data_IF_967254203957
#
_entry.id   IF_967254203957
#
_cell.length_a   1.000
_cell.length_b   1.000
_cell.length_c   1.000
_cell.angle_alpha   90.00
_cell.angle_beta   90.00
_cell.angle_gamma   90.00
#
_symmetry.space_group_name_H-M   'P 1'
#
loop_
_entity.id
_entity.type
_entity.pdbx_description
1 polymer ?
#
# COMPACT_ATOMS: atom_id res chain seq x y z
N UNK A 1 -2.62 17.02 28.26
CA UNK A 1 -2.93 18.28 28.05
C UNK A 1 -4.45 19.01 26.98
N UNK A 2 -4.83 19.46 27.20
CA UNK A 2 -6.12 19.54 26.65
C UNK A 2 -5.85 20.70 25.52
N UNK A 3 -5.71 20.95 24.48
CA UNK A 3 -6.03 22.07 23.51
C UNK A 3 -7.26 22.62 23.01
N UNK A 4 -7.52 23.58 23.11
CA UNK A 4 -8.79 24.33 22.54
C UNK A 4 -8.12 24.68 21.05
N UNK A 5 -9.08 24.49 19.93
CA UNK A 5 -8.98 24.42 18.54
C UNK A 5 -9.80 25.02 17.69
N UNK A 6 -10.13 26.24 16.80
CA UNK A 6 -11.35 26.78 16.48
C UNK A 6 -11.06 25.61 14.66
N UNK A 7 -10.43 25.26 14.36
CA UNK A 7 -9.77 24.39 13.39
C UNK A 7 -9.03 23.14 13.68
N UNK A 8 -9.31 22.06 13.30
CA UNK A 8 -8.30 21.06 13.23
C UNK A 8 -8.26 20.42 11.76
N UNK A 9 -7.30 20.01 11.35
CA UNK A 9 -6.68 19.31 10.04
C UNK A 9 -5.82 18.21 10.66
N UNK A 10 -6.53 16.84 10.30
CA UNK A 10 -6.36 15.57 9.89
C UNK A 10 -5.33 15.12 9.23
N UNK A 11 -4.59 14.63 9.60
CA UNK A 11 -2.87 14.44 8.12
C UNK A 11 -1.98 13.06 8.77
N UNK A 12 -3.21 12.21 9.18
CA UNK A 12 -2.38 10.80 10.26
C UNK A 12 -1.60 9.74 9.44
N UNK A 13 -2.42 9.84 7.87
CA UNK A 13 -1.43 8.61 6.72
C UNK A 13 -2.33 7.57 7.29
N UNK A 14 -1.33 7.18 6.87
CA UNK A 14 -1.94 5.54 6.14
C UNK A 14 -0.65 4.40 6.31
N UNK A 15 -1.08 3.60 7.19
CA UNK A 15 0.28 2.57 7.32
C UNK A 15 0.02 1.20 6.55
N UNK A 16 1.25 0.68 5.62
CA UNK A 16 1.24 -0.22 4.80
C UNK A 16 1.10 -1.47 5.75
N UNK A 17 0.42 -2.54 5.56
CA UNK A 17 0.31 -4.01 5.97
C UNK A 17 1.48 -4.63 5.87
N UNK A 18 1.83 -5.27 6.20
CA UNK A 18 3.03 -6.25 6.31
C UNK A 18 2.55 -7.84 6.64
N UNK A 19 3.87 -8.68 6.70
CA UNK A 19 3.27 -10.15 6.70
C UNK A 19 3.53 -10.34 8.47
N UNK A 20 4.52 -9.55 9.04
CA UNK A 20 4.98 -9.77 10.51
C UNK A 20 5.34 -10.51 10.49
N UNK A 21 6.72 -11.43 9.63
CA UNK A 21 7.77 -11.91 9.50
C UNK A 21 9.28 -11.34 10.05
N UNK A 22 9.73 -11.77 11.04
CA UNK A 22 11.09 -11.26 11.71
C UNK A 22 11.77 -11.14 10.58
N UNK A 23 12.13 -12.09 9.45
CA UNK A 23 12.62 -11.37 8.61
C UNK A 23 12.70 -10.42 7.63
N UNK A 24 11.12 -10.35 6.92
CA UNK A 24 10.64 -9.36 6.62
C UNK A 24 10.70 -7.92 7.05
N UNK A 25 10.97 -7.75 8.26
CA UNK A 25 11.51 -6.70 9.31
C UNK A 25 12.42 -6.34 9.50
N UNK A 26 13.24 -6.88 9.04
CA UNK A 26 14.77 -7.09 9.09
C UNK A 26 15.15 -6.13 7.86
N UNK A 27 14.46 -7.17 7.39
CA UNK A 27 15.05 -6.22 5.47
C UNK A 27 14.08 -5.27 4.92
N UNK A 28 13.47 -4.37 5.61
CA UNK A 28 13.01 -3.27 5.36
C UNK A 28 13.44 -1.80 4.95
N UNK A 29 13.62 -1.45 3.95
CA UNK A 29 14.74 -0.34 3.15
C UNK A 29 15.95 -1.42 2.76
N UNK A 30 15.70 -2.48 2.96
CA UNK A 30 17.13 -3.37 2.40
C UNK A 30 16.67 -4.50 1.16
N UNK A 31 15.43 -4.14 0.83
CA UNK A 31 14.80 -4.75 -0.03
C UNK A 31 13.60 -5.34 0.07
N UNK A 32 12.64 -5.02 0.79
CA UNK A 32 11.83 -5.19 1.37
C UNK A 32 10.92 -4.23 1.56
N UNK A 33 10.16 -3.44 0.29
CA UNK A 33 9.36 -2.40 0.01
C UNK A 33 7.57 -2.58 0.16
N UNK A 34 6.79 -1.45 0.07
CA UNK A 34 5.24 -1.80 -0.06
C UNK A 34 4.91 -0.51 -0.42
N UNK A 35 5.80 -0.46 -1.54
CA UNK A 35 5.27 1.19 -3.03
C UNK A 35 5.82 0.26 -4.30
N UNK A 36 5.53 -0.16 -5.39
CA UNK A 36 6.23 -0.47 -5.98
C UNK A 36 6.65 0.57 -7.41
N UNK A 37 5.67 1.76 -7.32
CA UNK A 37 5.85 2.93 -7.86
C UNK A 37 7.25 3.70 -7.30
N UNK A 38 7.30 3.67 -6.34
CA UNK A 38 8.15 4.83 -4.94
C UNK A 38 9.85 3.16 -5.33
N UNK A 39 10.07 2.29 -5.43
CA UNK A 39 11.25 1.65 -5.13
C UNK A 39 11.44 0.78 -6.26
N UNK A 40 10.34 0.28 -7.37
CA UNK A 40 10.65 -0.37 -8.59
C UNK A 40 11.93 0.28 -9.31
N UNK A 41 12.12 1.27 -9.44
CA UNK A 41 13.69 1.35 -10.49
C UNK A 41 14.33 0.92 -10.12
N UNK A 42 14.79 0.76 -8.58
CA UNK A 42 16.10 0.66 -8.33
C UNK A 42 15.95 -1.08 -8.52
N UNK A 43 15.14 -2.04 -8.99
CA UNK A 43 15.32 -3.64 -9.00
C UNK A 43 15.28 -3.54 -11.19
N UNK A 44 15.58 -2.54 -11.50
CA UNK A 44 15.96 -2.57 -13.32
C UNK A 44 16.31 -3.90 -13.50
N UNK A 45 15.96 -4.91 -14.26
CA UNK A 45 16.83 -5.76 -14.87
C UNK A 45 17.03 -6.67 -13.72
N UNK A 46 16.58 -6.87 -12.74
CA UNK A 46 16.54 -7.90 -11.59
C UNK A 46 15.38 -8.51 -11.53
N UNK A 47 15.63 -9.47 -10.74
CA UNK A 47 14.13 -10.54 -10.34
C UNK A 47 14.01 -9.88 -8.91
N UNK A 48 12.39 -9.97 -8.97
CA UNK A 48 11.18 -9.64 -8.09
C UNK A 48 10.26 -10.62 -7.82
N UNK A 49 10.25 -10.21 -6.48
CA UNK A 49 8.62 -11.03 -6.01
C UNK A 49 7.78 -10.04 -5.28
N UNK A 50 6.50 -10.29 -5.39
CA UNK A 50 5.64 -9.51 -5.04
C UNK A 50 4.38 -10.18 -4.68
N UNK A 51 4.06 -10.03 -3.17
CA UNK A 51 3.12 -10.34 -2.34
C UNK A 51 1.70 -9.62 -2.50
N UNK A 52 0.44 -10.87 -2.95
CA UNK A 52 -0.32 -10.45 -3.16
C UNK A 52 -1.76 -11.05 -3.85
N UNK A 53 -2.77 -10.47 -3.38
CA UNK A 53 -3.95 -11.64 -4.89
C UNK A 53 -4.91 -10.23 -5.21
N UNK A 54 -5.04 -8.72 -4.72
CA UNK A 54 -6.19 -8.01 -5.21
C UNK A 54 -5.71 -7.32 -6.70
N UNK A 55 -6.20 -6.58 -7.11
CA UNK A 55 -6.12 -5.31 -7.98
C UNK A 55 -4.81 -4.73 -7.88
N UNK A 56 -4.58 -4.27 -6.66
CA UNK A 56 -3.40 -3.25 -6.66
C UNK A 56 -2.05 -4.46 -7.01
N UNK A 57 -1.76 -5.61 -6.06
CA UNK A 57 -0.77 -6.30 -6.35
C UNK A 57 -0.58 -6.74 -8.22
N UNK A 58 -2.09 -7.26 -8.49
CA UNK A 58 -2.02 -7.03 -10.23
C UNK A 58 -1.40 -5.77 -11.01
N UNK A 59 -1.68 -4.43 -10.53
CA UNK A 59 -1.48 -3.20 -10.84
C UNK A 59 0.00 -3.03 -10.79
N UNK A 60 0.84 -3.29 -9.69
CA UNK A 60 2.12 -3.32 -8.76
C UNK A 60 3.01 -4.14 -9.86
N UNK A 61 2.56 -5.52 -9.86
CA UNK A 61 3.11 -6.53 -10.59
C UNK A 61 3.19 -5.91 -12.29
N UNK A 62 2.24 -5.70 -12.62
CA UNK A 62 2.41 -5.53 -14.19
C UNK A 62 3.20 -4.11 -14.38
N UNK A 63 3.12 -3.64 -13.50
CA UNK A 63 4.57 -1.61 -13.66
C UNK A 63 5.88 -2.66 -13.53
N UNK A 64 5.75 -3.20 -12.42
CA UNK A 64 7.42 -3.53 -11.92
C UNK A 64 8.22 -4.85 -13.63
N UNK A 65 7.09 -5.43 -14.06
CA UNK A 65 6.99 -6.38 -14.99
C UNK A 65 7.87 -5.58 -16.07
N UNK A 66 7.78 -4.00 -16.39
CA UNK A 66 7.80 -3.28 -17.59
C UNK A 66 9.63 -2.62 -17.20
N UNK A 67 9.71 -3.24 -16.15
CA UNK A 67 11.21 -2.48 -15.96
C UNK A 67 12.44 -3.22 -15.21
N UNK A 68 11.66 -4.80 -14.14
CA UNK A 68 12.23 -5.86 -14.00
C UNK A 68 12.80 -7.16 -15.15
N UNK A 69 13.40 -8.07 -15.07
CA UNK A 69 13.85 -9.19 -15.80
C UNK A 69 12.78 -10.08 -15.42
N UNK A 70 11.61 -10.11 -14.09
CA UNK A 70 11.24 -11.60 -14.04
C UNK A 70 10.67 -10.72 -12.93
N UNK A 71 9.08 -10.98 -12.64
CA UNK A 71 8.14 -11.19 -11.51
C UNK A 71 7.38 -11.91 -11.20
N UNK A 72 7.66 -12.03 -9.69
CA UNK A 72 7.09 -13.12 -9.21
C UNK A 72 6.02 -13.00 -8.45
N UNK A 73 4.27 -12.93 -8.31
CA UNK A 73 3.57 -13.43 -7.93
C UNK A 73 3.02 -14.06 -6.64
N UNK A 74 3.13 -13.98 -5.54
CA UNK A 74 2.75 -14.93 -4.54
C UNK A 74 1.42 -15.07 -3.84
N UNK A 75 0.31 -15.74 -4.66
CA UNK A 75 -0.88 -15.34 -3.79
C UNK A 75 -1.21 -17.22 -3.08
N UNK A 76 -1.37 -16.39 -1.62
CA UNK A 76 -1.72 -17.62 -0.62
C UNK A 76 -3.36 -18.28 -1.31
N UNK A 77 -3.66 -17.69 -2.05
CA UNK A 77 -5.31 -18.61 -2.18
C UNK A 77 -5.17 -19.27 -3.64
N UNK A 78 -6.22 -20.33 -4.08
CA UNK A 78 -6.22 -21.00 -4.90
C UNK A 78 -6.14 -19.62 -6.53
N UNK A 79 -6.91 -18.56 -5.93
CA UNK A 79 -6.86 -17.54 -7.10
C UNK A 79 -7.08 -16.31 -6.50
N UNK A 80 -6.37 -14.99 -7.64
CA UNK A 80 -6.66 -13.95 -7.50
C UNK A 80 -7.83 -13.40 -6.89
N UNK A 81 -7.99 -12.50 -6.16
CA UNK A 81 -9.50 -11.52 -5.82
C UNK A 81 -9.51 -10.28 -7.12
N UNK A 82 -8.36 -10.07 -7.51
CA UNK A 82 -8.26 -9.34 -8.98
C UNK A 82 -9.63 -9.35 -9.38
N UNK A 83 -9.73 -8.01 -10.49
CA UNK A 83 -10.55 -7.79 -11.66
C UNK A 83 -10.53 -9.05 -13.07
N UNK A 84 -11.52 -9.51 -13.35
CA UNK A 84 -10.50 -10.43 -14.71
C UNK A 84 -9.87 -9.66 -15.68
N UNK A 85 -10.25 -8.59 -15.48
CA UNK A 85 -9.38 -7.53 -16.83
C UNK A 85 -7.80 -7.68 -15.94
N UNK A 86 -7.67 -7.45 -14.88
CA UNK A 86 -6.56 -7.28 -14.03
C UNK A 86 -5.82 -8.88 -14.32
N UNK A 87 -6.52 -9.88 -13.92
CA UNK A 87 -6.05 -11.29 -13.90
C UNK A 87 -5.32 -11.51 -15.54
N UNK A 88 -5.98 -11.34 -16.04
CA UNK A 88 -5.75 -11.53 -17.86
C UNK A 88 -4.65 -10.61 -18.23
N UNK A 89 -4.66 -9.49 -17.84
CA UNK A 89 -3.09 -8.49 -18.32
C UNK A 89 -2.33 -9.50 -17.33
N UNK A 90 -1.98 -10.08 -16.11
CA UNK A 90 -0.89 -10.59 -15.21
C UNK A 90 -0.81 -11.92 -16.09
N UNK A 91 -1.83 -12.77 -16.05
CA UNK A 91 -1.64 -14.14 -17.17
C UNK A 91 -1.09 -13.79 -18.91
N UNK A 92 -0.92 -12.82 -19.17
CA UNK A 92 -0.56 -12.56 -20.52
C UNK A 92 0.43 -11.77 -20.27
N UNK A 93 1.49 -11.47 -19.42
CA UNK A 93 2.62 -11.01 -19.08
C UNK A 93 3.57 -11.31 -19.22
N UNK A 94 4.10 -12.11 -20.33
CA UNK A 94 5.73 -12.90 -20.51
C UNK A 94 6.80 -13.41 -19.67
N UNK A 95 6.89 -11.99 -18.98
CA UNK A 95 7.96 -12.40 -17.48
C UNK A 95 7.13 -12.01 -16.29
N UNK A 96 5.80 -12.42 -15.64
CA UNK A 96 5.61 -12.36 -14.47
C UNK A 96 5.35 -13.95 -14.34
N UNK A 97 5.49 -14.79 -13.22
CA UNK A 97 5.33 -16.07 -12.71
C UNK A 97 4.57 -15.69 -11.48
N UNK A 98 3.35 -16.70 -12.10
CA UNK A 98 2.06 -16.66 -10.80
C UNK A 98 2.24 -17.79 -9.81
N UNK A 99 2.15 -17.72 -8.86
CA UNK A 99 2.09 -18.82 -7.70
C UNK A 99 0.95 -18.90 -7.18
N UNK A 100 0.05 -19.69 -7.45
CA UNK A 100 -1.03 -19.59 -6.16
C UNK A 100 -1.00 -21.00 -5.14
N UNK A 101 -1.75 -20.41 -4.06
CA UNK A 101 -1.47 -21.59 -2.86
C UNK A 101 0.19 -21.02 -1.81
N UNK A 102 0.89 -19.72 -2.11
CA UNK A 102 1.90 -19.42 -1.65
C UNK A 102 1.72 -18.71 -1.29
N UNK A 103 2.72 -19.09 0.29
CA UNK A 103 2.85 -17.82 1.11
C UNK A 103 4.84 -17.98 1.57
N UNK A 104 4.94 -16.93 2.45
CA UNK A 104 6.29 -16.61 2.68
C UNK A 104 6.94 -16.83 3.91
N UNK A 105 7.39 -17.90 3.71
CA UNK A 105 8.16 -18.73 5.03
C UNK A 105 9.21 -17.98 5.77
N UNK A 106 10.23 -17.22 4.97
CA UNK A 106 11.43 -16.30 5.27
C UNK A 106 11.62 -15.65 3.93
N UNK A 107 11.95 -14.71 4.38
CA UNK A 107 12.57 -13.40 3.76
C UNK A 107 14.47 -14.23 3.59
N UNK A 108 15.20 -14.12 2.63
CA UNK A 108 16.45 -14.69 3.16
C UNK A 108 17.38 -13.29 2.37
N UNK A 109 18.98 -13.23 3.43
CA UNK A 109 19.33 -12.32 3.33
C UNK A 109 19.50 -11.48 4.94
N UNK A 110 20.96 -11.10 4.83
CA UNK A 110 21.10 -10.30 6.36
C UNK A 110 21.31 -9.01 6.26
N UNK A 111 21.53 -7.96 4.92
CA UNK A 111 21.27 -6.75 5.13
C UNK A 111 20.68 -6.38 4.17
N UNK A 112 20.47 -7.42 2.84
CA UNK A 112 19.85 -6.91 1.64
C UNK A 112 19.05 -8.04 1.25
N UNK A 113 17.90 -8.02 0.55
CA UNK A 113 17.22 -9.42 -0.05
C UNK A 113 17.99 -10.04 -0.60
N UNK A 114 18.01 -11.30 -1.09
CA UNK A 114 19.09 -12.23 -1.74
C UNK A 114 18.54 -13.35 -2.15
N UNK A 115 16.60 -13.75 -1.66
CA UNK A 115 15.70 -14.77 -1.82
C UNK A 115 14.43 -14.77 -0.96
N UNK A 116 14.10 -15.91 -1.47
CA UNK A 116 12.56 -16.20 -0.63
C UNK A 116 12.73 -17.43 -0.45
N UNK A 117 12.16 -17.91 0.48
CA UNK A 117 11.77 -19.31 0.93
C UNK A 117 9.97 -19.04 1.06
N UNK A 118 9.92 -20.42 0.44
CA UNK A 118 7.87 -19.79 0.06
C UNK A 118 7.83 -21.54 0.23
N UNK A 119 6.41 -21.38 0.80
CA UNK A 119 5.63 -22.30 1.32
C UNK A 119 4.50 -22.76 0.64
N UNK A 120 3.92 -23.86 -0.17
CA UNK A 120 2.57 -24.25 -0.82
C UNK A 120 1.72 -24.57 0.26
N UNK A 121 1.28 -23.92 0.62
CA UNK A 121 -0.21 -24.06 1.65
C UNK A 121 -1.96 -25.42 1.31
N UNK A 122 -1.53 -25.83 -0.43
CA UNK A 122 -1.86 -26.95 -0.74
C UNK A 122 -1.13 -28.46 -0.47
N UNK A 123 0.35 -28.55 -0.56
CA UNK A 123 0.94 -29.23 -0.77
C UNK A 123 1.97 -29.35 0.38
N UNK A 124 2.18 -28.25 1.58
CA UNK A 124 3.47 -28.45 2.07
C UNK A 124 4.57 -28.14 1.49
N UNK A 125 5.24 -27.98 0.25
CA UNK A 125 6.21 -28.07 -0.11
C UNK A 125 6.94 -26.61 -0.14
N UNK A 126 8.02 -26.54 0.45
CA UNK A 126 8.87 -25.48 -0.18
C UNK A 126 9.82 -25.60 -0.84
N UNK A 127 10.38 -24.28 -1.32
CA UNK A 127 10.47 -23.83 -2.98
C UNK A 127 11.33 -22.68 -2.22
N UNK A 128 12.68 -22.37 -2.64
CA UNK A 128 13.61 -21.22 -2.52
C UNK A 128 13.84 -20.60 -3.59
N UNK A 129 13.92 -19.17 -4.06
CA UNK A 129 14.31 -18.51 -5.25
C UNK A 129 15.27 -17.16 -4.84
N UNK A 130 15.79 -17.59 -6.25
CA UNK A 130 16.68 -16.42 -5.97
C UNK A 130 15.59 -14.45 -6.28
N UNK A 131 15.71 -13.36 -5.38
CA UNK A 131 15.27 -12.44 -5.52
C UNK A 131 16.23 -11.20 -5.34
N UNK A 132 16.11 -9.98 -5.41
CA UNK A 132 16.94 -8.98 -5.07
C UNK A 132 15.71 -8.04 -4.44
N UNK A 133 14.57 -7.97 -4.41
CA UNK A 133 13.25 -7.14 -3.71
C UNK A 133 11.93 -8.20 -3.68
N UNK A 134 11.23 -7.25 -2.77
CA UNK A 134 10.04 -8.05 -2.48
C UNK A 134 9.19 -6.89 -2.05
N UNK A 135 8.31 -6.72 -3.13
CA UNK A 135 6.83 -5.94 -2.63
C UNK A 135 5.95 -6.29 -2.16
N UNK A 136 5.15 -5.89 -1.00
CA UNK A 136 4.65 -6.13 -0.58
C UNK A 136 3.06 -5.91 -0.71
N UNK A 137 2.40 -6.23 -1.42
CA UNK A 137 0.91 -5.44 -1.96
C UNK A 137 -0.34 -5.99 -0.95
N UNK A 138 -0.24 -6.17 0.22
CA UNK A 138 -1.54 -6.60 0.85
C UNK A 138 -2.24 -5.58 1.88
N UNK A 139 -1.94 -4.35 1.20
CA UNK A 139 -3.62 -3.26 1.33
C UNK A 139 -2.60 -2.43 2.41
N UNK A 140 -3.21 -1.29 3.00
CA UNK A 140 -3.44 -0.43 3.82
C UNK A 140 -4.18 -0.18 4.63
N UNK A 141 -3.68 0.37 6.16
CA UNK A 141 -4.47 0.94 7.24
C UNK A 141 -4.49 1.84 7.48
N UNK A 142 -5.61 3.00 7.28
CA UNK A 142 -5.22 4.38 7.75
C UNK A 142 -5.59 4.12 9.26
N UNK A 143 -4.94 5.86 9.58
CA UNK A 143 -4.78 5.79 11.27
C UNK A 143 -5.49 6.66 11.55
N UNK A 144 -6.95 6.22 11.82
CA UNK A 144 -7.94 6.73 12.02
C UNK A 144 -8.59 5.78 13.32
N UNK A 145 -8.37 4.96 14.06
CA UNK A 145 -8.69 4.20 15.08
C UNK A 145 -8.75 5.74 16.12
N UNK A 146 -8.34 6.48 16.16
CA UNK A 146 -8.70 7.82 17.70
C UNK A 146 -9.86 8.22 17.02
N UNK A 147 -10.42 8.65 15.50
CA UNK A 147 -10.93 8.85 15.42
C UNK A 147 -12.77 8.90 15.28
N UNK A 148 -12.67 6.89 15.54
CA UNK A 148 -13.91 6.11 15.26
C UNK A 148 -14.91 6.71 16.39
N UNK A 149 -16.04 6.64 15.70
CA UNK A 149 -17.39 7.27 16.30
C UNK A 149 -17.74 8.84 16.17
N UNK A 150 -16.42 9.85 15.89
CA UNK A 150 -16.46 11.01 15.64
C UNK A 150 -16.82 11.64 14.27
N UNK A 151 -15.93 10.96 13.21
CA UNK A 151 -15.87 11.15 11.94
C UNK A 151 -16.46 9.98 11.16
N UNK A 152 -17.11 10.49 10.11
CA UNK A 152 -17.27 9.54 9.01
C UNK A 152 -16.40 8.77 7.93
N UNK A 153 -16.45 7.55 8.10
CA UNK A 153 -15.21 6.80 7.39
C UNK A 153 -16.07 5.87 6.88
N UNK A 154 -15.47 5.25 5.41
CA UNK A 154 -15.64 4.33 4.58
C UNK A 154 -15.69 2.99 5.33
N UNK A 155 -16.06 2.13 4.40
CA UNK A 155 -15.83 0.83 5.30
C UNK A 155 -14.67 0.04 5.29
N UNK A 156 -12.75 0.64 4.75
CA UNK A 156 -11.83 0.38 4.77
C UNK A 156 -11.36 1.30 5.72
N UNK A 157 -11.80 2.04 6.85
CA UNK A 157 -11.67 3.28 7.70
C UNK A 157 -10.82 4.94 6.99
N UNK A 158 -10.92 5.00 5.88
CA UNK A 158 -10.62 6.08 5.55
C UNK A 158 -11.37 7.22 5.70
N UNK A 159 -11.14 8.29 5.93
CA UNK A 159 -11.85 9.51 6.09
C UNK A 159 -12.65 9.80 4.79
N UNK A 160 -14.25 10.17 5.18
CA UNK A 160 -14.88 10.85 3.74
C UNK A 160 -14.68 12.13 3.73
N UNK A 161 -14.49 13.14 2.62
CA UNK A 161 -14.14 14.66 2.74
C UNK A 161 -15.08 14.56 1.33
N UNK A 162 -15.40 15.70 1.22
CA UNK A 162 -17.28 16.13 0.67
C UNK A 162 -16.22 16.87 -0.60
N UNK A 163 -17.24 15.88 -1.40
CA UNK A 163 -16.81 16.26 -3.02
C UNK A 163 -15.28 16.68 -3.29
N UNK A 164 -14.85 17.74 -3.79
CA UNK A 164 -13.34 17.94 -4.07
C UNK A 164 -12.68 19.04 -3.09
N UNK A 165 -13.55 18.84 -1.89
CA UNK A 165 -12.82 19.81 -0.83
C UNK A 165 -11.81 18.74 0.44
N UNK A 166 -11.40 19.13 1.13
CA UNK A 166 -11.32 18.55 2.37
C UNK A 166 -11.92 18.06 3.62
N UNK A 167 -13.11 19.18 3.48
CA UNK A 167 -14.41 19.17 4.46
C UNK A 167 -14.33 17.89 5.17
N UNK A 168 -14.57 17.53 6.01
CA UNK A 168 -15.29 16.10 6.68
C UNK A 168 -17.00 16.10 7.12
N UNK A 169 -17.48 15.48 7.72
CA UNK A 169 -18.86 15.77 8.31
C UNK A 169 -18.71 16.73 8.99
N UNK A 170 -17.93 17.03 9.89
CA UNK A 170 -17.90 18.13 11.19
C UNK A 170 -17.43 19.08 10.66
N UNK A 171 -18.08 20.51 11.17
CA UNK A 171 -17.59 21.45 10.76
C UNK A 171 -16.13 22.05 11.19
N UNK A 172 -15.13 23.00 10.64
CA UNK A 172 -14.11 23.16 11.03
C UNK A 172 -13.14 22.00 11.04
N UNK A 173 -13.61 20.62 10.67
CA UNK A 173 -12.52 19.56 10.52
C UNK A 173 -12.39 19.22 9.17
N UNK A 174 -11.09 18.60 8.58
CA UNK A 174 -10.07 18.55 7.51
C UNK A 174 -9.75 17.83 8.04
N UNK A 175 -9.69 16.74 6.12
CA UNK A 175 -8.52 15.46 6.33
C UNK A 175 -8.05 15.83 4.75
N UNK A 176 -6.41 15.21 4.79
CA UNK A 176 -5.63 15.54 3.98
C UNK A 176 -4.75 14.33 3.98
N UNK A 177 -3.88 14.18 2.70
CA UNK A 177 -2.82 12.50 2.89
C UNK A 177 -3.38 11.37 2.67
N UNK A 178 -3.02 10.37 2.77
CA UNK A 178 -3.50 9.45 2.74
C UNK A 178 -4.26 8.64 3.85
N UNK A 179 -5.00 9.19 4.86
CA UNK A 179 -6.15 9.16 5.62
C UNK A 179 -7.09 9.31 5.44
N UNK A 180 -7.25 9.92 3.77
CA UNK A 180 -8.24 9.95 3.39
C UNK A 180 -8.11 9.75 1.79
N UNK A 181 -7.16 9.20 1.24
CA UNK A 181 -6.59 9.18 0.00
C UNK A 181 -6.15 7.15 0.19
N UNK A 182 -7.44 6.86 -0.61
CA UNK A 182 -7.57 5.75 -0.44
C UNK A 182 -6.89 4.80 -1.32
N UNK A 183 -6.39 5.84 -2.56
CA UNK A 183 -6.12 5.04 -4.53
C UNK A 183 -4.79 5.54 -4.57
N UNK A 184 -4.37 6.80 -4.80
CA UNK A 184 -2.96 6.90 -5.20
C UNK A 184 -1.89 6.98 -3.87
N UNK A 185 -1.97 7.47 -2.84
CA UNK A 185 -0.91 7.25 -1.31
C UNK A 185 0.33 7.89 -1.99
N UNK A 186 0.33 9.07 -2.68
CA UNK A 186 2.24 10.00 -2.83
C UNK A 186 1.98 11.14 -2.13
N UNK A 187 3.61 10.97 -2.20
CA UNK A 187 3.95 12.35 -1.55
C UNK A 187 3.09 13.56 -2.39
N UNK A 188 3.19 13.59 -3.59
CA UNK A 188 2.92 14.92 -3.80
C UNK A 188 1.28 15.09 -4.41
N UNK A 189 0.60 13.67 -4.21
CA UNK A 189 -0.88 13.75 -3.71
C UNK A 189 -1.64 14.61 -1.82
N UNK A 190 -0.39 13.38 -1.42
CA UNK A 190 -0.75 14.49 0.45
C UNK A 190 -0.16 15.63 0.17
N UNK A 191 0.78 16.07 -0.55
CA UNK A 191 1.49 17.66 -0.38
C UNK A 191 0.33 18.51 -1.16
N UNK A 192 -0.24 17.96 -2.17
CA UNK A 192 -1.59 18.74 -2.75
C UNK A 192 -2.93 18.53 -1.60
N UNK A 193 -3.40 17.97 -0.99
CA UNK A 193 -4.51 17.57 -0.36
C UNK A 193 -4.27 18.11 0.81
N UNK A 194 -3.03 18.75 1.50
CA UNK A 194 -2.82 19.41 2.81
C UNK A 194 -2.67 20.57 2.36
N UNK A 195 -2.11 21.16 1.25
CA UNK A 195 -2.21 22.58 0.71
C UNK A 195 -3.99 22.88 0.66
N UNK A 196 -4.37 22.00 0.23
CA UNK A 196 -6.11 22.46 -0.23
C UNK A 196 -6.83 22.61 1.38
N UNK A 197 -6.43 21.83 2.51
CA UNK A 197 -6.73 21.40 3.76
C UNK A 197 -6.63 23.16 4.20
N UNK A 198 -5.02 23.24 4.39
CA UNK A 198 -5.08 24.76 4.80
C UNK A 198 -6.02 25.85 4.41
N UNK A 199 -5.79 25.86 2.68
CA UNK A 199 -7.09 27.30 2.72
C UNK A 199 -8.07 26.74 2.86
N UNK A 200 -8.63 25.64 2.93
CA UNK A 200 -10.54 25.18 3.62
C UNK A 200 -10.86 25.59 5.24
N UNK A 201 -9.32 25.62 6.00
CA UNK A 201 -9.22 26.03 7.08
C UNK A 201 -9.16 27.37 6.99
N UNK A 202 -7.96 28.33 6.44
CA UNK A 202 -8.43 29.70 6.21
C UNK A 202 -9.43 30.50 6.31
N UNK A 203 -10.36 29.83 4.85
CA UNK A 203 -11.80 30.40 4.68
C UNK A 203 -12.95 30.00 5.85
N UNK A 204 -12.54 28.94 6.11
CA UNK A 204 -13.28 28.46 7.23
C UNK A 204 -13.58 29.35 8.65
N UNK A 205 -11.55 29.38 8.97
CA UNK A 205 -11.87 30.61 10.19
C UNK A 205 -12.37 32.26 9.88
N UNK A 206 -12.26 32.92 8.22
CA UNK A 206 -12.36 33.85 7.99
C UNK A 206 -14.04 34.29 7.58
N UNK A 207 -14.63 33.30 7.19
CA UNK A 207 -16.02 33.19 7.75
C UNK A 207 -16.84 33.34 9.17
N UNK A 208 -15.99 33.02 10.31
CA UNK A 208 -16.77 32.75 11.89
C UNK A 208 -16.43 34.56 12.22
N UNK A 209 -15.55 35.48 11.47
CA UNK A 209 -15.32 36.58 11.96
C UNK A 209 -16.66 37.20 11.42
#
# INVERSE_FOLDING_TARGET
TEIQAQTIIISTGATAKYLGLPSEQRLRGGGVSACAVCDGFFYKGQEVAIVGGGDTAAEEATYLAKICSKVTILVRKEQMRASKVMQHRVTNTPNIDLKYNTEIDEVLGQQVVEGLRMKNNATGTIEEIPITGLFIAIGHKPNTDIFKSQIDMDDSGYIITHGKTTKTNLPGVFASGDVQDKDYRQAVTAAGTGCMAALDAERYLAGLE
#
